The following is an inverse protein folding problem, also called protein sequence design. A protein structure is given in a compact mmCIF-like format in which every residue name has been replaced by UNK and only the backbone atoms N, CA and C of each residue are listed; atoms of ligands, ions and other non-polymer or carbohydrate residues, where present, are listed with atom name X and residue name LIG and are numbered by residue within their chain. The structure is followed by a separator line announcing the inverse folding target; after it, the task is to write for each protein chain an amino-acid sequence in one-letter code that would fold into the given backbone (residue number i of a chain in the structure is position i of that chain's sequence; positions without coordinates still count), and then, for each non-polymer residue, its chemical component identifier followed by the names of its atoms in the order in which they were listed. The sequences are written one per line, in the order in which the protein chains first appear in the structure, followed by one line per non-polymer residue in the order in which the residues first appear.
data_IF_924337459355
#
_entry.id   IF_924337459355
#
_cell.length_a   1.000
_cell.length_b   1.000
_cell.length_c   1.000
_cell.angle_alpha   90.00
_cell.angle_beta   90.00
_cell.angle_gamma   90.00
#
_symmetry.space_group_name_H-M   'P 1'
#
loop_
_entity.id
_entity.type
_entity.pdbx_description
1 polymer ?
#
# COMPACT_ATOMS: atom_id res chain seq x y z
N UNK A 1 9.40 -23.75 -2.69
CA UNK A 1 10.13 -22.75 -3.69
C UNK A 1 9.36 -22.72 -5.52
N UNK A 2 9.26 -21.56 -5.13
CA UNK A 2 8.91 -20.80 -6.48
C UNK A 2 9.95 -21.62 -7.38
N UNK A 3 9.59 -22.81 -8.48
CA UNK A 3 10.86 -22.96 -9.58
C UNK A 3 11.07 -22.07 -10.31
N UNK A 4 12.70 -21.82 -10.25
CA UNK A 4 13.06 -20.79 -11.10
C UNK A 4 12.64 -20.89 -12.56
N UNK A 5 12.16 -19.70 -12.91
CA UNK A 5 11.96 -19.68 -14.32
C UNK A 5 9.89 -20.00 -14.36
N UNK A 6 9.61 -19.76 -13.64
CA UNK A 6 8.11 -19.70 -13.67
C UNK A 6 7.33 -18.54 -14.21
N UNK A 7 7.84 -17.64 -13.53
CA UNK A 7 7.39 -16.10 -13.32
C UNK A 7 8.33 -14.80 -13.85
N UNK A 8 7.86 -14.30 -14.89
CA UNK A 8 9.04 -13.06 -15.43
C UNK A 8 9.01 -12.07 -14.30
N UNK A 9 8.08 -11.58 -13.92
CA UNK A 9 7.65 -10.49 -12.68
C UNK A 9 6.61 -10.87 -11.75
N UNK A 10 7.17 -10.22 -10.30
CA UNK A 10 6.24 -10.16 -9.14
C UNK A 10 5.57 -9.00 -8.96
N UNK A 11 4.38 -8.74 -8.72
CA UNK A 11 3.88 -8.19 -7.71
C UNK A 11 3.15 -7.89 -6.48
N UNK A 12 3.83 -6.80 -5.52
CA UNK A 12 3.63 -7.16 -4.19
C UNK A 12 2.57 -5.94 -3.64
N UNK A 13 1.47 -6.55 -3.04
CA UNK A 13 0.99 -5.34 -2.18
C UNK A 13 2.24 -4.63 -0.47
N UNK A 14 2.07 -4.11 -0.46
CA UNK A 14 2.78 -3.28 0.62
C UNK A 14 2.11 -3.39 1.99
N UNK A 15 0.92 -2.88 2.60
CA UNK A 15 0.66 -2.99 3.93
C UNK A 15 0.63 -4.08 4.38
N UNK A 16 0.98 -4.91 5.62
CA UNK A 16 0.42 -6.35 5.17
C UNK A 16 0.91 -8.07 4.97
N UNK A 17 1.49 -7.06 3.70
CA UNK A 17 2.53 -8.41 3.09
C UNK A 17 4.03 -7.95 3.15
N UNK A 18 4.44 -7.07 2.73
CA UNK A 18 5.87 -6.85 2.63
C UNK A 18 6.17 -6.19 4.07
N UNK A 19 5.50 -5.51 4.62
CA UNK A 19 5.46 -3.94 5.09
C UNK A 19 4.83 -4.27 6.91
N UNK A 20 5.23 -4.00 7.93
CA UNK A 20 4.48 -4.23 9.39
C UNK A 20 4.60 -2.67 9.91
N UNK A 21 3.16 -3.11 11.14
CA UNK A 21 3.32 -2.03 11.73
C UNK A 21 2.62 -0.29 10.63
N UNK A 22 1.55 -0.73 10.16
CA UNK A 22 1.28 0.30 9.13
C UNK A 22 -0.38 0.77 9.53
N UNK A 23 -1.41 2.00 9.20
CA UNK A 23 -2.25 2.06 9.77
C UNK A 23 -2.40 2.27 10.84
N UNK A 24 -1.96 3.15 11.43
CA UNK A 24 -1.15 3.49 12.82
C UNK A 24 -2.38 4.46 13.22
N UNK A 25 -3.32 4.49 13.12
CA UNK A 25 -4.70 5.42 13.62
C UNK A 25 -5.52 5.30 14.70
N UNK A 26 -4.81 4.50 15.71
CA UNK A 26 -5.29 4.12 17.20
C UNK A 26 -5.75 5.68 17.98
N UNK A 27 -6.21 5.54 19.78
CA UNK A 27 -6.06 5.94 20.46
C UNK A 27 -4.94 6.58 20.91
N UNK A 28 -3.86 5.65 21.23
CA UNK A 28 -2.30 6.00 21.60
C UNK A 28 -1.40 6.34 21.10
N UNK A 29 -1.72 6.90 19.63
CA UNK A 29 -0.81 7.55 18.38
C UNK A 29 -0.69 8.95 19.03
N UNK A 30 0.95 9.48 19.02
CA UNK A 30 1.17 10.77 18.81
C UNK A 30 1.34 11.39 17.47
N UNK A 31 -0.02 11.79 16.81
CA UNK A 31 0.00 12.19 15.76
C UNK A 31 0.02 13.92 16.17
N UNK A 32 0.76 14.31 17.45
CA UNK A 32 1.19 16.16 17.30
C UNK A 32 2.60 15.75 17.27
N UNK A 33 3.63 14.83 18.20
CA UNK A 33 4.77 14.90 17.38
C UNK A 33 4.94 14.61 16.44
N UNK A 34 4.28 13.60 15.29
CA UNK A 34 4.61 13.38 13.69
C UNK A 34 4.05 14.80 13.33
N UNK A 35 3.12 15.52 13.46
CA UNK A 35 2.66 17.13 12.74
C UNK A 35 3.93 17.87 13.27
N UNK A 36 4.35 17.75 14.37
CA UNK A 36 5.79 19.20 14.79
C UNK A 36 6.90 18.70 13.96
N UNK A 37 6.92 17.38 14.03
CA UNK A 37 8.55 17.13 13.61
C UNK A 37 8.43 17.26 11.91
N UNK A 38 7.00 17.32 11.30
CA UNK A 38 6.94 18.37 9.98
C UNK A 38 6.85 19.20 10.27
N UNK A 39 7.25 20.05 11.10
CA UNK A 39 6.89 21.50 11.04
C UNK A 39 5.71 22.03 11.23
N UNK A 40 4.38 21.49 11.30
CA UNK A 40 3.07 22.22 12.30
C UNK A 40 3.08 22.95 13.16
N UNK A 41 2.91 24.45 13.48
CA UNK A 41 2.69 24.96 14.78
C UNK A 41 1.11 25.15 15.25
N UNK A 42 0.30 25.39 14.75
CA UNK A 42 -0.88 25.95 14.82
C UNK A 42 -2.18 25.00 14.87
N UNK A 43 -1.88 23.50 14.65
CA UNK A 43 -3.40 22.86 15.27
C UNK A 43 -2.87 22.28 16.71
N UNK A 44 -3.69 22.61 17.60
CA UNK A 44 -3.79 21.88 18.80
C UNK A 44 -3.99 20.26 18.86
N UNK A 45 -3.14 19.71 19.94
CA UNK A 45 -3.25 17.93 19.85
C UNK A 45 -4.49 17.61 19.55
N UNK A 46 -5.81 18.07 20.44
CA UNK A 46 -7.09 17.45 20.25
C UNK A 46 -7.78 17.81 18.88
N UNK A 47 -7.22 19.57 18.09
CA UNK A 47 -7.97 19.64 17.22
C UNK A 47 -7.17 18.33 16.14
N UNK A 48 -6.05 18.40 15.78
CA UNK A 48 -5.54 17.47 15.07
C UNK A 48 -6.25 16.03 14.86
N UNK A 49 -6.38 15.56 16.06
CA UNK A 49 -6.90 14.35 16.78
C UNK A 49 -8.28 14.29 16.12
N UNK A 50 -8.91 15.30 16.04
CA UNK A 50 -10.36 15.74 15.70
C UNK A 50 -10.45 15.14 14.19
N UNK A 51 -9.58 16.41 13.33
CA UNK A 51 -9.35 16.15 12.23
C UNK A 51 -9.32 14.75 11.52
N UNK A 52 -8.26 14.49 12.26
CA UNK A 52 -7.92 13.08 11.32
C UNK A 52 -8.92 11.93 11.87
N UNK A 53 -9.53 11.80 12.88
CA UNK A 53 -10.52 10.37 12.95
C UNK A 53 -11.74 10.89 12.45
N UNK A 54 -12.40 12.44 11.90
CA UNK A 54 -13.74 13.05 11.11
C UNK A 54 -13.26 12.44 9.78
N UNK A 55 -12.12 12.45 9.78
CA UNK A 55 -11.52 12.07 8.13
C UNK A 55 -11.62 10.57 7.77
N UNK A 56 -11.07 10.13 8.77
CA UNK A 56 -10.76 8.28 8.73
C UNK A 56 -12.79 7.85 9.01
N UNK A 57 -13.23 8.47 9.42
CA UNK A 57 -14.98 8.31 9.40
C UNK A 57 -15.42 8.05 8.13
N UNK A 58 -15.06 9.35 7.15
CA UNK A 58 -15.65 9.50 5.62
C UNK A 58 -15.25 8.19 4.76
N UNK A 59 -13.87 8.56 4.89
CA UNK A 59 -12.92 7.51 4.21
C UNK A 59 -13.40 5.85 4.35
N UNK A 60 -13.19 5.18 6.00
CA UNK A 60 -12.91 3.99 5.41
C UNK A 60 -14.57 3.69 5.43
N UNK A 61 -15.87 3.92 5.80
CA UNK A 61 -17.01 3.18 5.20
C UNK A 61 -17.06 2.79 3.49
N UNK A 62 -16.31 4.61 2.52
CA UNK A 62 -16.01 4.14 1.54
C UNK A 62 -15.01 3.10 0.93
N UNK A 63 -14.35 3.02 1.96
CA UNK A 63 -12.76 2.05 1.24
C UNK A 63 -13.38 0.63 1.33
N UNK A 64 -14.29 0.74 2.62
CA UNK A 64 -14.67 -1.09 2.62
C UNK A 64 -15.86 -1.87 2.01
N UNK A 65 -16.97 -0.68 1.54
CA UNK A 65 -18.16 -1.23 1.14
C UNK A 65 -18.50 -0.78 -0.35
N UNK A 66 -17.91 0.86 -0.50
CA UNK A 66 -17.90 1.82 -1.90
C UNK A 66 -17.31 1.18 -3.12
N UNK A 67 -17.40 1.91 -4.51
CA UNK A 67 -16.85 1.43 -5.29
C UNK A 67 -15.37 1.66 -5.59
N UNK A 68 -14.57 0.53 -6.17
CA UNK A 68 -12.91 0.76 -5.85
C UNK A 68 -12.25 1.96 -7.16
N UNK A 69 -13.45 2.14 -8.14
CA UNK A 69 -13.06 2.95 -9.15
C UNK A 69 -14.48 3.86 -9.42
N UNK A 70 -14.48 5.10 -9.57
CA UNK A 70 -13.65 6.29 -8.87
C UNK A 70 -13.23 6.23 -7.45
N UNK A 71 -12.06 6.23 -6.59
CA UNK A 71 -12.17 6.21 -5.61
C UNK A 71 -11.79 7.76 -4.58
N UNK A 72 -12.32 8.38 -3.78
CA UNK A 72 -11.94 9.90 -3.17
C UNK A 72 -10.45 9.77 -2.80
N UNK A 73 -9.61 11.36 -3.18
CA UNK A 73 -8.58 11.58 -2.85
C UNK A 73 -8.72 11.87 -1.31
N UNK A 74 -7.95 11.58 -0.51
CA UNK A 74 -8.10 11.48 0.97
C UNK A 74 -8.14 13.06 1.50
N UNK A 75 -8.29 14.06 0.50
CA UNK A 75 -8.51 15.64 0.66
C UNK A 75 -9.68 15.84 0.85
N UNK A 76 -10.33 15.03 -0.07
CA UNK A 76 -11.68 15.37 -0.35
C UNK A 76 -12.67 14.62 0.78
N UNK A 77 -11.84 13.56 1.59
CA UNK A 77 -12.66 13.57 2.70
C UNK A 77 -12.14 14.50 4.13
N UNK A 78 -11.69 15.45 3.52
CA UNK A 78 -11.40 16.15 5.09
C UNK A 78 -12.77 16.99 5.28
N UNK A 79 -13.18 17.01 6.45
CA UNK A 79 -13.85 17.78 7.05
C UNK A 79 -13.73 19.37 6.74
N UNK A 80 -14.51 20.23 5.98
CA UNK A 80 -14.54 21.73 6.18
C UNK A 80 -13.10 21.69 5.61
N UNK A 81 -12.44 21.45 4.76
CA UNK A 81 -10.99 21.61 4.14
C UNK A 81 -10.99 22.55 4.00
N UNK A 82 -11.83 23.10 3.48
CA UNK A 82 -11.45 24.92 3.10
C UNK A 82 -11.60 25.82 4.65
N UNK A 83 -11.56 25.49 5.41
CA UNK A 83 -11.08 26.50 6.80
C UNK A 83 -9.80 26.03 7.64
N UNK A 84 -9.50 25.08 6.79
CA UNK A 84 -7.75 25.11 7.08
C UNK A 84 -6.62 26.27 5.93
N UNK A 85 -5.63 26.55 6.63
CA UNK A 85 -4.92 26.85 5.71
C UNK A 85 -4.13 26.12 5.00
N UNK A 86 -4.02 26.36 3.46
CA UNK A 86 -3.11 25.32 2.69
C UNK A 86 -2.04 24.32 2.92
N UNK A 87 -1.35 24.80 3.63
CA UNK A 87 -0.45 24.28 4.67
C UNK A 87 -0.37 23.60 5.29
N UNK A 88 -1.29 24.07 6.45
CA UNK A 88 -2.38 23.03 7.36
C UNK A 88 -2.61 21.99 6.92
N UNK A 89 -3.47 22.11 5.98
CA UNK A 89 -3.75 20.93 5.54
C UNK A 89 -2.76 20.19 4.61
N UNK A 90 -2.22 20.69 3.92
CA UNK A 90 -0.89 19.55 3.97
C UNK A 90 -0.23 18.77 4.97
N UNK A 91 0.28 19.72 5.81
CA UNK A 91 0.92 19.18 6.81
C UNK A 91 -0.47 18.10 7.60
N UNK A 92 -1.42 18.23 8.07
CA UNK A 92 -2.38 17.18 7.82
C UNK A 92 -2.23 15.71 7.37
N UNK A 93 -2.55 15.87 6.07
CA UNK A 93 -2.11 14.74 5.25
C UNK A 93 -0.68 13.99 5.37
N UNK A 94 0.12 14.74 5.51
CA UNK A 94 1.26 14.35 5.79
C UNK A 94 1.68 13.92 7.17
N UNK A 95 1.13 14.26 7.68
CA UNK A 95 0.70 13.41 9.36
C UNK A 95 -0.05 12.51 9.50
N UNK A 96 -0.68 12.29 8.26
CA UNK A 96 -1.46 10.96 8.02
C UNK A 96 -0.91 9.63 7.31
N UNK A 97 -0.08 10.14 6.16
CA UNK A 97 0.85 9.59 5.39
C UNK A 97 1.86 8.75 6.28
N UNK A 98 2.28 9.99 7.54
CA UNK A 98 3.57 8.95 7.97
C UNK A 98 2.52 7.53 9.11
N UNK A 99 1.36 8.23 9.57
CA UNK A 99 1.06 6.93 10.33
C UNK A 99 0.25 5.87 9.39
N UNK A 100 -0.05 6.09 8.08
CA UNK A 100 -0.73 4.70 6.77
C UNK A 100 1.23 3.80 6.55
N UNK A 101 1.84 4.02 6.32
CA UNK A 101 2.61 4.07 6.01
C UNK A 101 3.52 2.28 6.89
N UNK A 102 3.92 1.16 6.35
CA UNK A 102 4.30 0.45 7.66
C UNK A 102 5.83 0.74 6.94
N UNK A 103 6.66 -0.67 7.83
CA UNK A 103 8.00 -0.29 7.61
C UNK A 103 8.48 -1.75 7.18
N UNK A 104 9.50 -2.19 6.14
CA UNK A 104 9.70 -3.30 5.80
C UNK A 104 11.03 -3.94 6.34
N UNK A 105 10.60 -5.11 7.36
CA UNK A 105 12.27 -5.72 7.94
C UNK A 105 12.68 -5.79 6.75
N UNK A 106 14.38 -6.33 7.81
CA UNK A 106 15.27 -5.89 7.29
C UNK A 106 15.39 -7.38 6.30
N UNK A 107 15.06 -8.46 6.81
CA UNK A 107 14.87 -9.90 5.77
C UNK A 107 14.08 -9.75 4.68
N UNK A 108 13.29 -9.17 4.40
CA UNK A 108 12.04 -8.91 3.68
C UNK A 108 12.77 -7.63 2.73
N UNK A 109 13.73 -7.14 3.08
CA UNK A 109 14.63 -6.07 2.27
C UNK A 109 15.42 -7.50 1.23
N UNK A 110 15.95 -7.72 2.19
CA UNK A 110 17.06 -9.08 1.83
C UNK A 110 16.64 -10.16 0.64
N UNK A 111 15.54 -10.26 1.04
CA UNK A 111 14.28 -11.24 0.43
C UNK A 111 14.22 -10.50 -1.53
N UNK A 112 14.05 -9.26 -1.06
CA UNK A 112 13.60 -8.33 -2.79
C UNK A 112 14.85 -7.80 -3.72
N UNK A 113 15.86 -7.91 -2.64
CA UNK A 113 17.44 -7.50 -3.46
C UNK A 113 17.83 -9.16 -4.27
N UNK A 114 17.46 -10.08 -3.40
CA UNK A 114 17.61 -11.69 -3.57
C UNK A 114 16.47 -12.06 -5.01
N UNK A 115 15.44 -11.31 -5.13
CA UNK A 115 14.43 -11.68 -6.20
C UNK A 115 14.91 -10.72 -7.14
N UNK A 116 15.07 -9.60 -6.96
CA UNK A 116 15.08 -8.28 -8.46
C UNK A 116 16.08 -8.90 -9.28
N UNK A 117 17.73 -9.98 -8.72
CA UNK A 117 18.38 -10.35 -9.19
C UNK A 117 17.82 -11.43 -10.73
N UNK A 118 16.29 -11.90 -10.61
CA UNK A 118 15.67 -12.88 -11.46
C UNK A 118 14.46 -12.41 -12.00
N UNK A 119 13.73 -11.68 -11.06
CA UNK A 119 12.53 -10.92 -11.61
C UNK A 119 12.20 -9.41 -11.58
N UNK A 120 11.17 -9.21 -12.41
CA UNK A 120 11.07 -7.73 -12.82
C UNK A 120 10.31 -7.72 -10.84
N UNK A 121 10.76 -6.48 -10.55
CA UNK A 121 9.67 -6.62 -9.03
C UNK A 121 8.94 -5.16 -9.38
N UNK A 122 7.20 -5.10 -8.25
CA UNK A 122 6.83 -3.87 -8.57
C UNK A 122 5.64 -4.17 -7.10
N UNK A 123 4.96 -2.87 -7.12
CA UNK A 123 4.18 -2.69 -5.99
C UNK A 123 3.10 -2.25 -6.43
N UNK A 124 1.62 -2.72 -5.76
CA UNK A 124 0.52 -2.26 -6.64
C UNK A 124 -0.52 -1.77 -4.94
N UNK A 125 -0.16 -0.93 -4.58
CA UNK A 125 -0.72 -0.64 -3.11
C UNK A 125 -1.65 0.06 -2.70
N UNK A 126 -2.52 0.22 -1.69
CA UNK A 126 -3.63 0.61 -1.37
C UNK A 126 -3.15 1.87 -0.24
N UNK A 127 -2.87 3.34 -0.78
CA UNK A 127 -2.42 4.44 0.41
C UNK A 127 -3.87 5.22 0.02
N UNK A 128 -4.11 5.86 1.31
CA UNK A 128 -5.02 6.70 1.02
C UNK A 128 -4.34 8.26 1.08
N UNK A 129 -3.23 8.48 1.78
CA UNK A 129 -2.21 9.71 2.42
C UNK A 129 -1.56 9.50 0.91
N UNK A 130 -1.28 10.93 1.18
CA UNK A 130 0.11 11.35 -0.01
C UNK A 130 1.04 10.49 0.01
N UNK A 131 1.90 9.47 -1.60
CA UNK A 131 2.40 8.81 -1.26
C UNK A 131 4.38 8.98 -1.28
N UNK A 132 4.50 10.40 -0.88
CA UNK A 132 5.61 10.93 -0.95
C UNK A 132 6.55 10.41 -0.06
N UNK A 133 6.05 10.23 1.38
CA UNK A 133 6.91 9.56 2.30
C UNK A 133 7.01 8.27 2.23
N UNK A 134 6.22 7.21 2.11
CA UNK A 134 6.24 6.27 1.53
C UNK A 134 7.72 5.88 0.53
N UNK A 135 7.61 6.68 -1.01
CA UNK A 135 8.89 6.44 -2.13
C UNK A 135 9.81 7.01 -1.45
N UNK A 136 10.08 7.56 -0.25
CA UNK A 136 11.43 8.60 0.43
C UNK A 136 12.01 7.43 1.61
N UNK A 137 10.93 6.94 1.95
CA UNK A 137 11.05 5.13 2.62
C UNK A 137 11.72 4.23 2.01
N UNK A 138 11.20 3.91 0.80
CA UNK A 138 11.65 2.78 -0.12
C UNK A 138 13.23 3.11 -0.30
N UNK A 139 13.30 4.28 -0.86
CA UNK A 139 13.97 5.02 -1.14
C UNK A 139 15.54 4.92 0.04
N UNK A 140 15.49 5.21 1.28
CA UNK A 140 16.31 5.23 2.33
C UNK A 140 16.22 3.87 2.45
N UNK A 141 15.91 2.53 2.49
CA UNK A 141 16.14 1.32 2.79
C UNK A 141 17.21 0.83 1.88
N UNK A 142 17.11 1.65 0.72
CA UNK A 142 17.74 0.65 -0.78
C UNK A 142 16.97 0.21 -1.65
N UNK A 143 15.49 0.43 -1.65
CA UNK A 143 14.41 -0.38 -2.22
C UNK A 143 14.00 0.49 -3.80
N UNK A 144 14.79 1.63 -3.44
CA UNK A 144 14.79 2.93 -4.64
C UNK A 144 14.64 2.69 -5.92
N UNK A 145 15.35 1.77 -6.83
CA UNK A 145 15.81 1.01 -7.48
C UNK A 145 15.48 -0.54 -8.06
N UNK A 146 14.94 -0.93 -6.73
CA UNK A 146 14.48 -2.35 -6.72
C UNK A 146 13.23 -2.38 -7.53
N UNK A 147 12.51 -1.75 -7.62
CA UNK A 147 10.81 -1.83 -8.29
C UNK A 147 10.80 -1.34 -9.33
N UNK A 148 10.33 -1.82 -10.62
CA UNK A 148 10.84 -1.14 -11.83
C UNK A 148 8.97 -0.51 -11.93
N UNK A 149 8.36 -1.21 -10.99
CA UNK A 149 6.91 -0.21 -10.94
C UNK A 149 6.24 0.12 -9.36
N UNK A 150 5.65 1.51 -9.41
CA UNK A 150 5.75 1.51 -7.50
C UNK A 150 4.29 2.19 -8.11
N UNK A 151 2.44 1.91 -8.05
CA UNK A 151 1.68 1.99 -8.35
C UNK A 151 0.85 2.04 -6.41
N UNK A 152 0.71 3.54 -6.37
CA UNK A 152 0.34 3.69 -5.27
C UNK A 152 -1.52 3.78 -5.83
N UNK A 153 -2.24 3.85 -4.93
CA UNK A 153 -3.69 4.11 -5.46
C UNK A 153 -4.02 5.66 -5.06
N UNK A 154 -3.37 6.22 -4.12
CA UNK A 154 -3.76 7.59 -4.28
C UNK A 154 -3.22 8.39 -4.92
N UNK A 155 -2.33 8.03 -5.82
CA UNK A 155 -2.10 8.87 -6.86
C UNK A 155 -2.88 8.30 -8.62
N UNK A 156 -3.85 7.54 -8.82
CA UNK A 156 -4.25 7.20 -9.39
C UNK A 156 -6.44 7.43 -9.18
N UNK A 157 -6.55 7.68 -8.29
CA UNK A 157 -7.93 7.70 -7.48
C UNK A 157 -8.73 6.56 -8.00
N UNK A 158 -7.98 5.53 -7.52
CA UNK A 158 -8.89 4.32 -7.11
C UNK A 158 -8.24 3.49 -6.00
N UNK A 159 -8.56 2.25 -5.81
CA UNK A 159 -8.49 1.03 -4.79
C UNK A 159 -8.23 -0.37 -5.27
N UNK A 160 -7.37 -1.00 -4.93
CA UNK A 160 -7.81 -2.47 -5.32
C UNK A 160 -9.04 -3.08 -4.67
N UNK A 161 -9.88 -3.84 -5.49
CA UNK A 161 -9.47 -4.67 -6.52
C UNK A 161 -9.78 -3.86 -8.37
N UNK A 162 -9.77 -2.53 -7.92
CA UNK A 162 -9.88 -1.96 -9.11
C UNK A 162 -8.29 -2.64 -10.48
N UNK A 163 -9.09 -3.17 -11.49
CA UNK A 163 -7.91 -3.40 -12.50
C UNK A 163 -6.99 -2.61 -12.72
N UNK A 164 -7.60 -1.43 -13.35
CA UNK A 164 -6.90 -0.07 -13.77
C UNK A 164 -5.27 -0.52 -12.82
N UNK A 165 -5.35 -0.43 -11.47
CA UNK A 165 -3.59 -0.52 -10.72
C UNK A 165 -3.02 -1.71 -10.81
N UNK A 166 -3.60 -2.67 -11.59
CA UNK A 166 -3.00 -4.44 -11.57
C UNK A 166 -2.33 -3.94 -13.04
N UNK A 167 -3.10 -3.59 -13.87
CA UNK A 167 -3.17 -3.26 -15.85
C UNK A 167 -1.25 -1.89 -15.80
N UNK A 168 -1.57 -0.92 -15.11
CA UNK A 168 -0.84 -0.08 -14.97
C UNK A 168 0.68 -0.46 -14.67
N UNK A 169 0.84 -1.54 -13.45
CA UNK A 169 1.86 -2.30 -13.08
C UNK A 169 2.60 -2.94 -13.89
N UNK A 170 1.55 -4.15 -14.49
CA UNK A 170 1.53 -4.94 -15.51
C UNK A 170 2.57 -4.08 -16.98
N UNK A 171 2.48 -2.92 -17.23
CA UNK A 171 2.49 -1.83 -18.68
C UNK A 171 3.40 -1.41 -18.24
N UNK A 172 3.76 -0.89 -17.15
CA UNK A 172 5.44 -0.07 -16.50
C UNK A 172 6.22 -1.21 -16.34
N UNK A 173 6.18 -2.42 -15.88
CA UNK A 173 7.45 -3.78 -16.14
C UNK A 173 7.03 -4.36 -17.60
N UNK A 174 6.38 -3.97 -18.45
CA UNK A 174 6.81 -4.72 -19.77
C UNK A 174 6.20 -6.48 -19.30
N UNK A 175 5.38 -6.66 -18.57
CA UNK A 175 5.03 -7.92 -17.68
C UNK A 175 3.88 -8.31 -18.80
N UNK A 176 3.94 -9.59 -19.11
CA UNK A 176 2.85 -10.82 -19.48
C UNK A 176 2.21 -11.41 -18.12
N UNK A 177 0.56 -10.96 -18.05
CA UNK A 177 -0.02 -11.54 -17.01
C UNK A 177 -0.02 -13.02 -16.58
N UNK A 178 -0.15 -13.11 -17.21
CA UNK A 178 0.33 -15.37 -17.36
C UNK A 178 1.72 -15.79 -16.57
N UNK A 179 2.58 -14.75 -16.87
CA UNK A 179 3.84 -14.65 -16.33
C UNK A 179 4.03 -13.90 -15.30
N UNK A 180 2.80 -13.16 -14.90
CA UNK A 180 3.07 -12.59 -13.72
C UNK A 180 2.49 -12.91 -12.22
N UNK A 181 3.54 -13.07 -10.95
CA UNK A 181 2.99 -13.46 -10.00
C UNK A 181 2.09 -12.14 -8.83
N UNK A 182 1.29 -12.08 -8.48
CA UNK A 182 1.56 -11.31 -7.53
C UNK A 182 0.96 -11.68 -6.07
N UNK A 183 1.74 -11.16 -5.03
CA UNK A 183 1.67 -11.49 -3.88
C UNK A 183 0.76 -10.10 -2.68
N UNK A 184 -0.11 -10.68 -1.98
CA UNK A 184 -0.09 -10.17 -1.10
C UNK A 184 -1.44 -10.29 -0.12
N UNK A 185 -1.95 -10.04 0.60
CA UNK A 185 -2.65 -10.58 2.36
C UNK A 185 -4.43 -10.69 1.82
N UNK A 186 -4.95 -9.53 1.25
CA UNK A 186 -6.56 -9.23 1.26
C UNK A 186 -7.15 -10.32 0.46
N UNK A 187 -7.92 -11.20 0.26
CA UNK A 187 -8.43 -12.26 -0.46
C UNK A 187 -9.31 -11.54 -1.71
N UNK A 188 -10.01 -10.34 -1.45
CA UNK A 188 -10.70 -9.45 -2.22
C UNK A 188 -9.89 -8.71 -3.55
N UNK A 189 -9.54 -8.22 -2.46
CA UNK A 189 -8.65 -6.56 -3.33
C UNK A 189 -7.40 -7.59 -3.93
N UNK A 190 -6.75 -8.37 -3.32
CA UNK A 190 -5.01 -8.76 -3.72
C UNK A 190 -5.99 -9.61 -4.69
N UNK A 191 -5.81 -10.98 -4.43
CA UNK A 191 -5.88 -12.28 -4.95
C UNK A 191 -7.21 -11.91 -6.12
N UNK A 192 -8.58 -11.59 -5.25
CA UNK A 192 -9.41 -11.05 -6.54
C UNK A 192 -9.27 -10.29 -7.58
N UNK A 193 -8.66 -9.06 -7.33
CA UNK A 193 -7.62 -8.13 -8.07
C UNK A 193 -7.17 -8.79 -9.40
N UNK A 194 -6.02 -9.53 -8.73
CA UNK A 194 -4.97 -9.83 -9.59
C UNK A 194 -5.97 -10.73 -10.68
N UNK A 195 -6.22 -11.78 -10.03
CA UNK A 195 -6.96 -12.94 -10.81
C UNK A 195 -7.81 -12.46 -11.50
N UNK A 196 -8.38 -11.34 -11.28
CA UNK A 196 -9.93 -10.93 -12.59
C UNK A 196 -8.22 -10.30 -13.79
N UNK A 197 -7.37 -9.83 -13.34
CA UNK A 197 -6.40 -9.46 -14.74
C UNK A 197 -5.98 -10.12 -15.22
N UNK A 198 -5.93 -11.91 -14.76
CA UNK A 198 -4.95 -13.00 -15.67
C UNK A 198 -3.59 -13.31 -15.13
N UNK A 199 -3.01 -12.40 -13.67
CA UNK A 199 -2.16 -12.53 -12.97
C UNK A 199 -2.57 -14.02 -12.08
N UNK A 200 -1.20 -14.27 -12.02
CA UNK A 200 -1.42 -15.97 -10.70
C UNK A 200 -0.68 -15.30 -9.47
N UNK A 201 -1.60 -16.01 -8.19
CA UNK A 201 -1.69 -14.94 -7.19
C UNK A 201 -1.16 -16.42 -6.02
N UNK A 202 -0.17 -15.33 -4.93
CA UNK A 202 -0.19 -15.71 -3.45
C UNK A 202 -0.75 -15.14 -2.73
N UNK A 203 -1.30 -15.93 -1.79
CA UNK A 203 -2.12 -15.42 -0.34
C UNK A 203 -1.27 -15.52 0.72
N UNK A 204 -1.26 -14.01 1.61
CA UNK A 204 -0.43 -14.10 2.50
C UNK A 204 -1.66 -14.60 3.47
N UNK A 205 -1.45 -15.50 4.55
CA UNK A 205 -2.64 -16.11 5.31
C UNK A 205 -2.51 -17.19 5.90
N UNK A 206 -3.87 -17.69 6.29
CA UNK A 206 -3.43 -18.86 7.41
C UNK A 206 -3.81 -20.12 6.40
N UNK A 207 -3.43 -21.48 6.26
CA UNK A 207 -3.60 -22.17 5.21
C UNK A 207 -5.16 -22.82 5.45
N UNK A 208 -5.59 -22.46 6.78
CA UNK A 208 -6.74 -23.93 7.32
C UNK A 208 -7.84 -23.02 6.92
N UNK A 209 -7.81 -21.57 6.23
CA UNK A 209 -8.98 -20.64 5.65
C UNK A 209 -9.13 -20.46 4.58
N UNK A 210 -8.35 -21.09 3.44
CA UNK A 210 -7.81 -20.70 2.57
C UNK A 210 -9.15 -21.24 1.32
N UNK A 211 -9.66 -20.62 1.21
CA UNK A 211 -11.25 -21.44 0.08
C UNK A 211 -10.95 -20.85 -1.27
N UNK A 212 -10.35 -21.09 -1.87
CA UNK A 212 -9.94 -20.88 -3.44
C UNK A 212 -8.47 -20.41 -3.71
N UNK A 213 -8.11 -20.32 -2.98
CA UNK A 213 -6.47 -19.43 -3.46
C UNK A 213 -5.94 -20.01 -3.79
N UNK A 214 -4.84 -19.08 -4.97
CA UNK A 214 -3.76 -20.26 -6.05
C UNK A 214 -3.46 -20.82 -4.62
N UNK A 215 -1.85 -20.41 -4.62
CA UNK A 215 -0.78 -20.56 -3.63
C UNK A 215 -1.59 -19.53 -2.42
N UNK A 216 -1.21 -20.59 -1.44
CA UNK A 216 -0.79 -19.98 0.12
C UNK A 216 0.85 -20.01 0.43
N UNK A 217 0.68 -18.67 1.26
CA UNK A 217 1.84 -18.43 1.91
C UNK A 217 1.77 -18.16 3.45
N UNK A 218 2.69 -18.84 4.57
CA UNK A 218 2.58 -18.10 5.67
C UNK A 218 2.72 -16.96 5.74
N UNK A 219 4.17 -16.24 5.17
CA UNK A 219 4.82 -14.94 5.15
C UNK A 219 5.61 -15.57 4.03
N UNK A 220 5.58 -13.66 3.25
CA UNK A 220 6.49 -13.79 1.80
C UNK A 220 7.60 -14.25 2.02
N UNK A 221 8.59 -14.36 3.05
CA UNK A 221 9.91 -15.06 2.91
C UNK A 221 9.88 -16.43 2.50
N UNK A 222 8.60 -17.29 2.09
CA UNK A 222 8.61 -18.75 1.44
C UNK A 222 9.04 -18.69 0.11
N UNK A 223 8.99 -17.37 -0.45
CA UNK A 223 9.21 -16.66 -1.91
C UNK A 223 10.90 -17.06 -2.31
N UNK A 224 11.48 -17.17 -1.29
CA UNK A 224 13.16 -17.09 -1.45
C UNK A 224 13.83 -18.68 -1.05
N UNK A 225 12.93 -19.61 -0.49
CA UNK A 225 13.39 -21.00 -0.09
C UNK A 225 13.01 -22.00 -0.61
#
# INVERSE_FOLDING_TARGET
MLAPGHFDAILFDLNGTLAEGYDRFGPDEDYHGTYRDLGGRDLSPVALRDWIERTLARLLPRYRDGPADPFPALRDCVPEADRLPASELELLLETMAAHECGQIPPDRIALLHALSGHHRLGLVSDLWAPAGQCRDYLTNVGLGDVFGSLVFSCEHGAVKPARRLFELALAELDADPARTLFVGDDLRRDIGGAAACGLRTAWIGDPAVANGAGRVLRDVLELGG
#
